data_IF_345110647096
#
_entry.id   IF_345110647096
#
_cell.length_a   1.000
_cell.length_b   1.000
_cell.length_c   1.000
_cell.angle_alpha   90.00
_cell.angle_beta   90.00
_cell.angle_gamma   90.00
#
_symmetry.space_group_name_H-M   'P 1'
#
loop_
_entity.id
_entity.type
_entity.pdbx_description
1 polymer ?
#
# COMPACT_ATOMS: atom_id res chain seq x y z
N UNK A 1 -34.80 -18.67 9.19
CA UNK A 1 -34.61 -18.00 8.51
C UNK A 1 -33.23 -16.63 9.54
N UNK A 2 -33.72 -16.81 10.80
CA UNK A 2 -32.51 -15.35 11.29
C UNK A 2 -31.48 -15.60 11.37
N UNK A 3 -30.84 -17.04 11.40
CA UNK A 3 -29.53 -17.10 11.57
C UNK A 3 -28.90 -16.79 9.66
N UNK A 4 -29.26 -16.71 8.89
CA UNK A 4 -28.97 -16.91 7.21
C UNK A 4 -28.61 -15.14 6.69
N UNK A 5 -29.90 -14.55 7.42
CA UNK A 5 -29.66 -12.75 7.50
C UNK A 5 -28.08 -12.42 8.28
N UNK A 6 -27.81 -13.24 9.09
CA UNK A 6 -26.88 -12.71 10.21
C UNK A 6 -25.75 -13.16 9.13
N UNK A 7 -25.35 -14.54 8.49
CA UNK A 7 -24.19 -14.94 8.02
C UNK A 7 -24.18 -13.95 6.69
N UNK A 8 -25.28 -13.52 6.43
CA UNK A 8 -25.18 -12.10 4.92
C UNK A 8 -24.26 -11.22 5.19
N UNK A 9 -24.74 -10.75 6.61
CA UNK A 9 -24.45 -9.12 7.36
C UNK A 9 -23.13 -9.45 7.73
N UNK A 10 -22.14 -10.58 8.00
CA UNK A 10 -20.84 -10.74 8.15
C UNK A 10 -19.98 -10.89 7.10
N UNK A 11 -20.53 -11.61 6.40
CA UNK A 11 -19.97 -11.86 4.61
C UNK A 11 -19.62 -10.62 4.11
N UNK A 12 -20.79 -9.12 4.14
CA UNK A 12 -21.24 -8.03 3.68
C UNK A 12 -19.85 -7.40 4.51
N UNK A 13 -19.63 -7.34 5.59
CA UNK A 13 -18.79 -6.41 6.36
C UNK A 13 -17.36 -6.92 6.13
N UNK A 14 -17.18 -7.94 5.86
CA UNK A 14 -15.71 -8.08 4.94
C UNK A 14 -15.82 -7.41 3.57
N UNK A 15 -16.42 -7.86 2.79
CA UNK A 15 -16.30 -7.13 1.77
C UNK A 15 -16.12 -5.33 1.75
N UNK A 16 -16.93 -4.90 2.50
CA UNK A 16 -16.82 -3.49 3.14
C UNK A 16 -15.40 -3.40 3.73
N UNK A 17 -14.68 -3.82 4.55
CA UNK A 17 -13.53 -3.88 4.61
C UNK A 17 -12.17 -4.40 4.41
N UNK A 18 -12.57 -5.29 3.51
CA UNK A 18 -11.38 -5.53 2.36
C UNK A 18 -10.97 -4.52 1.06
N UNK A 19 -11.58 -3.17 1.29
CA UNK A 19 -11.15 -2.31 0.13
C UNK A 19 -9.68 -2.16 0.50
N UNK A 20 -8.77 -2.39 0.55
CA UNK A 20 -7.35 -2.64 0.83
C UNK A 20 -6.93 -1.32 -0.02
N UNK A 21 -7.12 -0.02 0.18
CA UNK A 21 -6.64 0.97 0.18
C UNK A 21 -5.03 0.63 0.14
N UNK A 22 -4.67 0.17 -0.80
CA UNK A 22 -3.31 0.38 -1.14
C UNK A 22 -3.14 2.12 -1.66
N UNK A 23 -3.24 2.62 -0.31
CA UNK A 23 -2.91 4.14 -0.88
C UNK A 23 -1.53 4.60 -0.91
N UNK A 24 -0.58 3.90 -2.43
CA UNK A 24 0.59 3.98 -2.69
C UNK A 24 0.80 5.25 -2.85
N UNK A 25 1.41 5.68 -0.69
CA UNK A 25 1.63 7.24 -0.91
C UNK A 25 3.08 7.24 -1.80
N UNK A 26 2.87 8.38 -2.68
CA UNK A 26 3.69 9.13 -3.36
C UNK A 26 4.20 10.08 -2.71
N UNK A 27 5.71 10.05 -2.68
CA UNK A 27 6.81 10.96 -2.66
C UNK A 27 7.45 11.46 -3.66
N UNK A 28 7.57 12.98 -3.59
CA UNK A 28 8.24 13.78 -4.27
C UNK A 28 10.01 13.59 -4.18
N UNK A 29 10.34 12.89 -5.01
CA UNK A 29 12.10 12.77 -4.94
C UNK A 29 12.78 13.66 -5.63
N UNK A 30 12.98 14.80 -5.23
CA UNK A 30 14.40 15.69 -5.97
C UNK A 30 15.49 15.27 -6.26
N UNK A 31 15.70 15.46 -7.68
CA UNK A 31 17.32 15.01 -8.73
C UNK A 31 17.80 16.58 -8.84
N UNK A 32 19.41 16.11 -8.92
CA UNK A 32 19.75 17.17 -9.94
C UNK A 32 18.95 17.04 -11.52
N UNK A 33 18.38 16.49 -11.67
CA UNK A 33 17.70 16.58 -13.11
C UNK A 33 16.32 17.40 -12.92
N UNK A 34 15.40 17.16 -11.97
CA UNK A 34 14.15 17.71 -11.31
C UNK A 34 13.18 16.58 -10.63
N UNK A 35 12.34 17.04 -10.16
CA UNK A 35 11.45 16.32 -8.95
C UNK A 35 10.63 15.21 -10.05
N UNK A 36 10.49 14.17 -9.54
CA UNK A 36 10.20 12.54 -9.68
C UNK A 36 9.31 11.66 -8.75
N UNK A 37 8.20 11.67 -9.05
CA UNK A 37 6.99 11.02 -7.88
C UNK A 37 7.57 9.42 -8.11
N UNK A 38 7.44 8.85 -6.83
CA UNK A 38 7.55 7.75 -6.35
C UNK A 38 6.60 7.22 -5.46
N UNK A 39 6.48 6.27 -5.99
CA UNK A 39 5.52 4.78 -4.69
C UNK A 39 6.12 4.30 -3.77
N UNK A 40 5.33 4.08 -2.30
CA UNK A 40 6.01 3.27 -1.72
C UNK A 40 6.07 1.36 -2.26
N UNK A 41 7.18 0.93 -1.96
CA UNK A 41 7.31 -0.45 -2.33
C UNK A 41 7.97 -0.54 -3.68
N UNK A 42 8.10 0.13 -4.37
CA UNK A 42 8.87 0.20 -5.54
C UNK A 42 10.31 -0.14 -5.62
N UNK A 43 10.83 -1.58 -5.52
CA UNK A 43 11.95 -2.03 -5.15
C UNK A 43 13.01 -1.54 -5.93
N UNK A 44 13.35 -0.96 -7.17
CA UNK A 44 13.65 -0.44 -7.98
C UNK A 44 14.28 0.63 -7.61
N UNK A 45 13.45 1.44 -6.45
CA UNK A 45 13.50 2.99 -5.96
C UNK A 45 13.78 3.25 -4.58
N UNK A 46 13.46 2.06 -3.94
CA UNK A 46 14.49 1.92 -2.60
C UNK A 46 16.29 1.82 -2.55
N UNK A 47 16.62 2.29 -1.98
CA UNK A 47 18.23 2.36 -1.61
C UNK A 47 18.45 1.28 -0.61
N UNK A 48 18.27 -0.03 -1.01
CA UNK A 48 18.89 -0.59 -0.35
C UNK A 48 20.31 -0.06 0.16
N UNK A 49 20.53 0.74 1.30
CA UNK A 49 21.67 0.71 2.19
C UNK A 49 22.43 -0.66 2.25
N UNK A 50 23.49 -0.26 1.55
CA UNK A 50 24.85 -1.77 1.62
C UNK A 50 25.54 -1.66 2.81
N UNK A 51 25.76 -0.45 3.70
CA UNK A 51 26.16 -0.52 4.17
C UNK A 51 28.11 0.00 3.88
N UNK A 52 28.58 0.66 4.48
CA UNK A 52 30.11 0.87 4.34
C UNK A 52 30.77 -0.23 4.40
N UNK A 53 31.30 -1.11 3.28
CA UNK A 53 32.50 -2.30 3.48
C UNK A 53 33.60 -1.55 4.21
N UNK A 54 33.88 -1.79 5.30
CA UNK A 54 34.97 -1.42 6.31
C UNK A 54 36.32 -2.30 5.47
#
# INVERSE_FOLDING_TARGET
>A
MKHMLLISILIFSYFLVSCEKKSRVLYLWETPSGGVWKSYGDDDTQLKYNGEIK
#
